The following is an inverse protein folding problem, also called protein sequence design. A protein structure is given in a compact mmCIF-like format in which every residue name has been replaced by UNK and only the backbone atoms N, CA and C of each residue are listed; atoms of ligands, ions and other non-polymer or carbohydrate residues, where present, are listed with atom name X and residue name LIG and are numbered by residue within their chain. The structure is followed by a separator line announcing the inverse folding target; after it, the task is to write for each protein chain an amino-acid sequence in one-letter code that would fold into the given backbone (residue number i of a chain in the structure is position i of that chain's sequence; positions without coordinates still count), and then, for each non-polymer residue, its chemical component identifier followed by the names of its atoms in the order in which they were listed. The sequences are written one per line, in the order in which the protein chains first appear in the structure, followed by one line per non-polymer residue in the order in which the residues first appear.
data_IF_647240880417
#
_entry.id   IF_647240880417
#
_cell.length_a   1.000
_cell.length_b   1.000
_cell.length_c   1.000
_cell.angle_alpha   90.00
_cell.angle_beta   90.00
_cell.angle_gamma   90.00
#
_symmetry.space_group_name_H-M   'P 1'
#
loop_
_entity.id
_entity.type
_entity.pdbx_description
1 polymer ?
#
# COMPACT_ATOMS: atom_id res chain seq x y z
N UNK A 1 -51.90 -5.11 -12.21
CA UNK A 1 -50.21 -5.41 -12.76
C UNK A 1 -49.96 -3.64 -12.88
N UNK A 2 -48.78 -3.32 -12.20
CA UNK A 2 -47.98 -2.21 -12.51
C UNK A 2 -48.11 -0.82 -11.77
N UNK A 3 -47.59 -0.97 -10.83
CA UNK A 3 -47.10 0.37 -9.87
C UNK A 3 -45.98 1.08 -10.73
N UNK A 4 -45.78 2.37 -10.52
CA UNK A 4 -45.32 3.19 -10.22
C UNK A 4 -44.97 4.78 -10.06
N UNK A 5 -44.71 5.01 -8.87
CA UNK A 5 -45.11 6.07 -8.65
C UNK A 5 -44.53 7.57 -9.45
N UNK A 6 -45.08 8.74 -9.98
CA UNK A 6 -44.06 10.37 -10.40
C UNK A 6 -43.57 10.83 -9.45
N UNK A 7 -42.68 10.63 -9.37
CA UNK A 7 -41.75 11.44 -8.11
C UNK A 7 -41.78 12.98 -9.23
N UNK A 8 -42.25 14.18 -8.46
CA UNK A 8 -42.22 15.10 -8.91
C UNK A 8 -42.37 16.35 -7.51
N UNK A 9 -41.40 16.66 -7.32
CA UNK A 9 -41.53 17.69 -6.35
C UNK A 9 -40.33 18.72 -6.67
N UNK A 10 -40.52 19.58 -7.45
CA UNK A 10 -39.59 20.82 -8.14
C UNK A 10 -39.49 22.10 -7.13
N UNK A 11 -38.80 22.89 -7.03
CA UNK A 11 -38.51 24.28 -6.00
C UNK A 11 -38.29 24.39 -4.45
N UNK A 12 -37.47 24.98 -4.32
CA UNK A 12 -36.54 26.01 -4.45
C UNK A 12 -35.82 26.46 -2.99
N UNK A 13 -34.66 27.23 -3.64
CA UNK A 13 -34.30 27.63 -2.74
C UNK A 13 -32.64 28.13 -3.06
N UNK A 14 -32.01 28.90 -3.73
CA UNK A 14 -30.58 29.23 -3.91
C UNK A 14 -30.06 29.58 -2.05
N UNK A 15 -29.27 29.40 -1.72
CA UNK A 15 -28.29 29.52 -0.73
C UNK A 15 -26.67 29.48 -0.88
N UNK A 16 -26.36 30.62 -1.16
CA UNK A 16 -24.92 30.71 -1.32
C UNK A 16 -24.65 30.34 0.04
N UNK A 17 -23.18 30.06 -0.18
CA UNK A 17 -21.80 29.80 0.81
C UNK A 17 -21.75 28.69 1.78
N UNK A 18 -21.41 27.49 1.49
CA UNK A 18 -20.63 26.70 1.81
C UNK A 18 -19.11 25.80 1.30
N UNK A 19 -18.18 26.89 1.23
CA UNK A 19 -16.53 27.27 1.45
C UNK A 19 -16.33 25.62 2.65
N UNK A 20 -15.96 25.18 1.61
CA UNK A 20 -14.39 24.16 2.06
C UNK A 20 -14.77 23.41 2.62
N UNK A 21 -15.45 22.01 2.59
CA UNK A 21 -15.62 21.00 2.81
C UNK A 21 -14.31 19.83 3.39
N UNK A 22 -13.31 20.21 3.94
CA UNK A 22 -12.36 19.39 4.20
C UNK A 22 -11.88 18.14 3.50
N UNK A 23 -10.50 18.54 3.05
CA UNK A 23 -9.58 17.37 2.51
C UNK A 23 -8.77 17.18 3.55
N UNK A 24 -9.31 16.90 4.66
CA UNK A 24 -9.00 16.33 5.98
C UNK A 24 -9.04 14.78 5.38
N UNK A 25 -8.30 14.17 4.65
CA UNK A 25 -8.33 12.85 4.41
C UNK A 25 -8.07 12.13 5.19
N UNK A 26 -9.36 11.27 6.20
CA UNK A 26 -9.15 10.49 6.98
C UNK A 26 -7.88 9.42 6.82
N UNK A 27 -6.98 9.53 6.68
CA UNK A 27 -5.71 8.72 6.66
C UNK A 27 -5.97 7.57 7.99
N UNK A 28 -6.81 6.72 7.33
CA UNK A 28 -6.88 5.91 8.17
C UNK A 28 -5.38 5.11 8.40
N UNK A 29 -5.05 4.99 9.78
CA UNK A 29 -3.40 4.52 9.91
C UNK A 29 -3.64 2.84 10.10
N UNK A 30 -3.33 2.31 8.49
CA UNK A 30 -3.75 1.22 8.38
C UNK A 30 -2.76 0.33 9.22
N UNK A 31 -3.10 0.08 10.07
CA UNK A 31 -2.05 -1.29 10.67
C UNK A 31 -1.64 -2.38 10.41
N UNK A 32 -0.16 -1.97 9.62
CA UNK A 32 0.22 -3.15 9.33
C UNK A 32 1.35 -3.97 9.96
N UNK A 33 1.38 -3.85 11.08
CA UNK A 33 2.07 -4.50 12.08
C UNK A 33 2.28 -6.43 11.83
N UNK A 34 1.28 -6.74 11.30
CA UNK A 34 1.16 -8.36 11.16
C UNK A 34 0.56 -8.32 9.80
N UNK A 35 0.83 -7.53 9.03
CA UNK A 35 0.94 -7.71 7.94
C UNK A 35 1.60 -8.89 7.05
N UNK A 36 0.99 -9.96 6.10
CA UNK A 36 1.67 -10.76 5.46
C UNK A 36 3.20 -10.36 4.53
N UNK A 37 3.43 -9.27 4.40
CA UNK A 37 4.67 -9.30 3.33
C UNK A 37 5.81 -9.37 4.47
N UNK A 38 5.34 -8.91 6.13
CA UNK A 38 6.59 -8.40 7.01
C UNK A 38 6.97 -9.69 7.68
N UNK A 39 8.16 -9.75 7.61
CA UNK A 39 9.11 -11.27 8.00
C UNK A 39 10.41 -11.11 7.04
N UNK A 40 11.19 -11.95 7.77
CA UNK A 40 12.17 -12.78 7.06
C UNK A 40 12.15 -13.29 5.65
N UNK A 41 12.80 -13.06 4.77
CA UNK A 41 12.38 -13.78 3.17
C UNK A 41 13.90 -14.21 2.75
N UNK A 42 14.05 -15.25 2.56
CA UNK A 42 15.06 -15.79 1.31
C UNK A 42 14.51 -15.57 -0.61
N UNK A 43 15.39 -14.70 -0.60
CA UNK A 43 15.21 -14.53 -2.24
C UNK A 43 15.87 -14.91 -3.00
N UNK A 44 15.62 -15.90 -3.51
CA UNK A 44 17.14 -16.66 -4.55
C UNK A 44 18.59 -16.64 -3.71
N UNK A 45 18.27 -16.72 -2.40
CA UNK A 45 20.13 -17.15 -1.58
C UNK A 45 20.25 -15.50 -1.17
N UNK A 46 19.82 -14.42 -1.35
CA UNK A 46 19.63 -13.17 -0.80
C UNK A 46 19.10 -13.36 0.41
N UNK A 47 19.30 -12.46 1.68
CA UNK A 47 18.34 -12.13 2.84
C UNK A 47 17.74 -11.00 2.91
N UNK A 48 16.62 -10.75 2.36
CA UNK A 48 15.66 -9.80 3.15
C UNK A 48 14.95 -9.66 4.01
N UNK A 49 14.77 -8.78 4.79
CA UNK A 49 13.79 -8.49 5.64
C UNK A 49 13.47 -7.78 6.03
N UNK A 50 11.81 -7.37 5.83
CA UNK A 50 10.64 -6.33 5.73
C UNK A 50 10.25 -5.87 7.32
N UNK A 51 9.90 -4.89 7.37
CA UNK A 51 8.81 -4.11 8.48
C UNK A 51 8.00 -3.34 8.02
N UNK A 52 7.42 -2.81 8.82
CA UNK A 52 6.52 -2.08 8.57
C UNK A 52 7.05 -0.11 8.29
N UNK A 53 8.78 -0.27 9.03
CA UNK A 53 9.44 1.12 9.24
C UNK A 53 10.59 0.29 8.79
N UNK A 54 11.16 -0.44 7.86
CA UNK A 54 12.72 -1.01 8.00
C UNK A 54 12.45 -1.72 6.40
N UNK A 55 13.45 -1.88 5.67
CA UNK A 55 13.79 -2.84 4.44
C UNK A 55 15.21 -3.05 5.06
N UNK A 56 15.33 -4.18 5.45
CA UNK A 56 16.97 -4.70 4.85
C UNK A 56 17.21 -5.54 4.05
N UNK A 57 18.32 -5.17 2.92
CA UNK A 57 18.54 -6.29 2.01
C UNK A 57 20.19 -6.05 1.85
N UNK A 58 20.58 -7.62 1.14
CA UNK A 58 22.33 -6.78 1.74
C UNK A 58 23.12 -7.23 2.49
N UNK A 59 22.43 -6.89 3.85
CA UNK A 59 22.96 -6.25 4.85
C UNK A 59 22.86 -4.80 5.08
N UNK A 60 22.28 -4.05 4.13
CA UNK A 60 21.76 -2.58 4.09
C UNK A 60 20.66 -2.45 4.56
N UNK A 61 20.34 -1.40 5.48
CA UNK A 61 19.09 -1.01 6.13
C UNK A 61 18.56 0.00 5.85
N UNK A 62 17.42 0.44 5.62
CA UNK A 62 16.59 1.70 5.56
C UNK A 62 15.46 1.77 5.92
N UNK A 63 15.20 2.95 6.45
CA UNK A 63 13.98 3.32 6.65
C UNK A 63 13.06 3.61 5.36
N UNK A 64 11.60 3.05 5.97
CA UNK A 64 10.42 3.75 5.39
C UNK A 64 9.43 4.95 5.82
N UNK A 65 9.36 5.68 4.59
CA UNK A 65 9.29 7.31 4.86
C UNK A 65 7.60 6.86 4.72
N UNK A 66 7.15 6.13 3.82
CA UNK A 66 5.61 5.66 3.86
C UNK A 66 5.32 3.98 3.25
N UNK A 67 4.33 3.63 3.15
CA UNK A 67 3.64 2.57 2.48
C UNK A 67 2.35 2.81 1.27
N UNK A 68 2.49 2.25 0.07
CA UNK A 68 1.17 2.50 -0.44
C UNK A 68 0.80 1.15 -0.57
N UNK A 69 -0.71 0.28 -0.62
CA UNK A 69 -1.11 0.03 -0.98
C UNK A 69 -2.29 0.18 -2.34
N UNK A 70 -2.13 -0.07 -3.51
CA UNK A 70 -2.87 0.28 -5.09
C UNK A 70 -2.71 -0.78 -5.87
N UNK A 71 -3.15 -0.45 -7.11
CA UNK A 71 -3.57 -1.70 -8.09
C UNK A 71 -2.22 -2.41 -9.27
N UNK A 72 -1.28 -1.52 -8.62
CA UNK A 72 -0.01 -2.32 -9.34
C UNK A 72 0.87 -2.87 -8.87
N UNK A 73 0.63 -2.91 -7.36
CA UNK A 73 1.40 -3.62 -6.73
C UNK A 73 0.86 -4.33 -5.17
N UNK A 74 0.88 -5.37 -4.54
CA UNK A 74 0.21 -5.03 -3.03
C UNK A 74 0.96 -4.31 -2.09
N UNK A 75 2.13 -4.15 -2.34
CA UNK A 75 2.65 -3.04 -1.48
C UNK A 75 3.87 -2.16 -2.26
N UNK A 76 3.41 -0.72 -2.53
CA UNK A 76 5.07 -0.03 -2.80
C UNK A 76 5.73 0.87 -1.32
N UNK A 77 6.88 0.23 -0.85
CA UNK A 77 7.42 0.56 0.19
C UNK A 77 8.49 2.21 -0.59
N UNK A 78 8.53 3.48 -0.06
CA UNK A 78 9.51 4.22 -0.53
C UNK A 78 10.33 4.63 0.50
N UNK A 79 11.06 4.41 0.33
CA UNK A 79 12.49 4.98 2.26
C UNK A 79 12.67 6.31 1.96
N UNK A 80 13.03 6.89 3.27
CA UNK A 80 13.66 8.13 3.32
C UNK A 80 14.41 8.65 2.54
N UNK A 81 15.43 7.82 2.21
CA UNK A 81 16.51 8.05 1.04
C UNK A 81 15.99 8.10 -0.10
N UNK A 82 14.87 8.47 -0.76
CA UNK A 82 14.24 8.16 -1.91
C UNK A 82 14.29 7.07 -2.82
N UNK A 83 14.73 5.72 -2.16
CA UNK A 83 14.53 3.94 -3.04
C UNK A 83 13.06 3.87 -2.91
N UNK A 84 12.48 3.21 -3.95
CA UNK A 84 11.30 2.86 -4.07
C UNK A 84 11.53 1.13 -4.86
N UNK A 85 10.26 0.28 -3.88
CA UNK A 85 10.39 -1.20 -3.90
C UNK A 85 8.82 -1.29 -3.87
N UNK A 86 8.66 -2.41 -4.79
CA UNK A 86 7.54 -3.17 -4.59
C UNK A 86 7.16 -4.48 -4.76
N UNK A 87 6.00 -5.15 -3.90
CA UNK A 87 5.91 -6.21 -3.21
C UNK A 87 4.57 -6.60 -3.56
N UNK A 88 4.82 -7.84 -4.51
CA UNK A 88 3.93 -8.65 -5.60
C UNK A 88 3.40 -9.93 -4.69
N UNK A 89 2.37 -10.60 -5.46
CA UNK A 89 2.01 -11.88 -5.43
C UNK A 89 2.40 -12.25 -3.88
N UNK A 90 1.74 -11.27 -2.86
CA UNK A 90 1.89 -11.67 -1.63
C UNK A 90 0.57 -12.54 -0.94
N UNK A 91 1.89 -14.13 -0.14
CA UNK A 91 0.73 -14.81 0.28
C UNK A 91 1.52 -15.10 1.72
N UNK A 92 1.27 -16.04 2.06
CA UNK A 92 1.95 -16.55 3.81
C UNK A 92 3.48 -16.81 3.60
N UNK A 93 3.59 -17.51 3.08
CA UNK A 93 5.33 -18.08 2.55
C UNK A 93 6.13 -17.49 1.61
N UNK A 94 5.05 -16.55 0.73
CA UNK A 94 5.93 -16.21 -0.50
C UNK A 94 5.73 -14.48 -1.19
N UNK A 95 6.74 -13.93 -1.31
CA UNK A 95 6.40 -12.73 -1.88
C UNK A 95 7.44 -12.67 -3.48
N UNK A 96 7.00 -11.75 -4.41
CA UNK A 96 7.81 -11.39 -5.06
C UNK A 96 8.34 -9.86 -4.97
N UNK A 97 9.41 -9.71 -4.80
CA UNK A 97 10.15 -8.50 -4.67
C UNK A 97 10.89 -7.48 -5.47
N UNK A 98 10.38 -6.60 -5.79
CA UNK A 98 11.31 -5.63 -7.29
C UNK A 98 11.91 -4.53 -6.82
N UNK A 99 13.08 -4.56 -6.81
CA UNK A 99 13.98 -2.70 -6.45
C UNK A 99 13.82 -2.01 -7.62
N UNK A 100 13.45 -1.00 -7.74
CA UNK A 100 13.08 0.11 -8.56
C UNK A 100 14.67 0.73 -9.34
N UNK A 101 15.19 0.70 -8.00
CA UNK A 101 16.65 1.33 -8.10
C UNK A 101 17.97 0.30 -9.15
N UNK A 102 17.46 -0.88 -9.17
CA UNK A 102 18.11 -1.79 -10.03
C UNK A 102 17.33 -2.27 -11.10
N UNK A 103 16.25 -2.54 -10.89
CA UNK A 103 15.53 -3.06 -12.21
C UNK A 103 15.47 -4.52 -11.40
N UNK A 104 15.95 -4.82 -10.19
CA UNK A 104 15.86 -6.35 -9.62
C UNK A 104 14.44 -6.93 -9.39
N UNK A 105 14.30 -8.17 -9.77
CA UNK A 105 12.83 -9.06 -9.46
C UNK A 105 13.30 -10.19 -9.16
N UNK A 106 12.88 -10.87 -7.82
CA UNK A 106 13.29 -11.72 -6.92
C UNK A 106 11.97 -12.68 -6.34
N UNK A 107 11.75 -13.74 -6.76
CA UNK A 107 10.74 -14.84 -5.77
C UNK A 107 11.23 -14.69 -4.48
N UNK A 108 10.63 -14.87 -4.16
CA UNK A 108 11.30 -14.82 -2.13
C UNK A 108 10.39 -15.88 -1.60
N UNK A 109 10.89 -17.02 -0.61
CA UNK A 109 10.27 -17.53 0.32
C UNK A 109 10.55 -17.06 1.54
N UNK A 110 9.62 -17.39 2.88
CA UNK A 110 9.35 -17.05 3.72
C UNK A 110 10.36 -17.94 4.94
N UNK A 111 11.34 -17.50 5.73
CA UNK A 111 12.32 -17.72 6.09
C UNK A 111 11.33 -17.92 7.98
N UNK A 112 11.65 -19.08 8.46
CA UNK A 112 10.97 -19.95 9.29
C UNK A 112 11.60 -19.82 10.52
#
# INVERSE_FOLDING_TARGET
MKQSATARRLAGGALLGCAVAALAGCADKIDLRDDVFVGDWNCAGKDLKLTTRTITADGITENIAWIEMAKNADYGLFTTKGAHYSVFDTQRNSITWHAHGSGETLACTRVK
#
